data_IF_775479611366
#
_entry.id   IF_775479611366
#
_cell.length_a   1.000
_cell.length_b   1.000
_cell.length_c   1.000
_cell.angle_alpha   90.00
_cell.angle_beta   90.00
_cell.angle_gamma   90.00
#
_symmetry.space_group_name_H-M   'P 1'
#
loop_
_entity.id
_entity.type
_entity.pdbx_description
1 polymer ?
#
# COMPACT_ATOMS: atom_id res chain seq x y z
N UNK A 1 13.00 8.04 -24.28
CA UNK A 1 13.56 8.97 -24.09
C UNK A 1 14.66 9.83 -24.65
N UNK A 2 15.36 8.84 -24.93
CA UNK A 2 16.73 8.94 -26.18
C UNK A 2 15.78 9.14 -27.37
N UNK A 3 14.74 8.72 -27.71
CA UNK A 3 14.04 9.19 -28.93
C UNK A 3 13.32 10.66 -29.51
N UNK A 4 12.84 11.30 -28.02
CA UNK A 4 12.63 12.27 -28.28
C UNK A 4 13.93 13.44 -28.54
N UNK A 5 14.91 13.35 -27.90
CA UNK A 5 16.24 14.43 -28.19
C UNK A 5 16.64 14.27 -29.23
N UNK A 6 16.14 13.09 -30.06
CA UNK A 6 16.89 13.01 -31.29
C UNK A 6 15.99 13.84 -32.37
N UNK A 7 14.85 13.45 -31.98
CA UNK A 7 13.32 14.52 -32.56
C UNK A 7 13.68 16.08 -32.52
N UNK A 8 14.02 16.12 -31.29
CA UNK A 8 14.35 17.52 -30.73
C UNK A 8 15.58 18.61 -31.89
N UNK A 9 16.76 17.51 -31.84
CA UNK A 9 17.81 18.02 -33.03
C UNK A 9 17.70 17.57 -34.25
N UNK A 10 16.68 17.00 -34.70
CA UNK A 10 15.93 17.14 -36.33
C UNK A 10 15.35 18.52 -36.70
N UNK A 11 14.80 19.04 -35.49
CA UNK A 11 13.74 20.23 -35.55
C UNK A 11 14.89 21.50 -36.00
N UNK A 12 15.82 21.22 -35.27
CA UNK A 12 16.53 22.78 -35.59
C UNK A 12 17.19 22.63 -36.71
N UNK A 13 17.61 21.48 -37.44
CA UNK A 13 18.10 21.64 -38.98
C UNK A 13 17.65 22.03 -39.95
N UNK A 14 16.22 22.23 -39.94
CA UNK A 14 15.07 22.55 -41.11
C UNK A 14 14.58 24.07 -41.42
N UNK A 15 15.65 25.08 -40.65
CA UNK A 15 15.49 26.69 -41.24
C UNK A 15 17.12 27.20 -41.65
N UNK A 16 17.75 27.14 -42.33
CA UNK A 16 18.59 27.86 -43.55
C UNK A 16 17.65 28.32 -44.24
N UNK A 17 17.61 29.01 -44.61
CA UNK A 17 17.11 29.59 -46.08
C UNK A 17 18.89 29.85 -46.83
N UNK A 18 18.48 29.30 -47.73
CA UNK A 18 20.04 30.13 -48.86
C UNK A 18 20.22 31.46 -48.58
N UNK A 19 21.47 32.28 -48.69
CA UNK A 19 21.96 33.86 -48.43
C UNK A 19 21.47 34.01 -49.74
N UNK A 20 20.56 34.64 -50.33
CA UNK A 20 20.40 35.39 -51.88
C UNK A 20 20.75 36.60 -51.33
N UNK A 21 21.87 37.01 -52.03
CA UNK A 21 22.29 38.68 -51.80
C UNK A 21 21.45 39.12 -52.79
N UNK A 22 21.38 40.77 -53.15
CA UNK A 22 21.23 41.62 -53.85
C UNK A 22 22.55 42.32 -53.24
N UNK A 23 23.09 42.68 -54.32
CA UNK A 23 24.14 43.70 -55.08
C UNK A 23 23.29 45.00 -54.60
N UNK A 24 23.21 45.93 -54.12
CA UNK A 24 23.45 47.62 -54.82
C UNK A 24 24.15 48.33 -53.43
N UNK A 25 24.99 48.84 -53.93
CA UNK A 25 26.29 49.81 -53.26
C UNK A 25 25.43 51.26 -53.59
N UNK A 26 25.20 52.36 -52.80
CA UNK A 26 25.57 53.32 -52.40
C UNK A 26 25.64 53.91 -50.80
N UNK A 27 26.45 55.35 -50.46
CA UNK A 27 27.06 55.34 -50.02
C UNK A 27 26.81 56.36 -48.68
N UNK A 28 27.20 56.11 -47.51
CA UNK A 28 27.30 57.54 -46.72
C UNK A 28 25.79 57.34 -45.46
N UNK A 29 26.25 56.92 -44.39
CA UNK A 29 25.58 56.66 -43.22
C UNK A 29 26.42 55.99 -42.00
N UNK A 30 26.95 56.14 -40.66
CA UNK A 30 27.56 55.89 -40.12
C UNK A 30 26.85 54.45 -39.59
N UNK A 31 27.00 53.67 -40.14
CA UNK A 31 26.03 51.96 -39.30
C UNK A 31 26.63 51.81 -37.76
N UNK A 32 25.60 51.76 -36.84
CA UNK A 32 26.34 52.01 -35.78
C UNK A 32 27.10 50.71 -35.29
N UNK A 33 28.25 51.07 -34.77
CA UNK A 33 29.21 50.21 -34.35
C UNK A 33 28.57 48.54 -34.10
N UNK A 34 28.42 47.63 -34.89
CA UNK A 34 28.22 46.11 -34.86
C UNK A 34 29.04 45.66 -33.45
N UNK A 35 28.37 45.23 -32.50
CA UNK A 35 29.08 44.85 -31.45
C UNK A 35 30.32 43.15 -31.60
N UNK A 36 30.60 43.02 -32.86
CA UNK A 36 31.35 42.38 -33.63
C UNK A 36 32.58 43.33 -33.72
N UNK A 37 32.48 44.34 -34.39
CA UNK A 37 33.38 45.52 -34.81
C UNK A 37 33.79 46.05 -33.47
N UNK A 38 33.09 46.18 -32.66
CA UNK A 38 33.59 46.80 -30.97
C UNK A 38 34.26 45.56 -29.99
N UNK A 39 34.43 44.83 -30.69
CA UNK A 39 34.79 43.38 -29.77
C UNK A 39 35.94 43.84 -30.40
N UNK A 40 35.73 43.36 -31.65
CA UNK A 40 37.37 43.80 -33.06
C UNK A 40 38.43 44.41 -32.17
N UNK A 41 38.09 45.40 -32.08
CA UNK A 41 38.32 47.02 -32.38
C UNK A 41 39.17 47.06 -30.44
N UNK A 42 38.47 46.41 -29.52
CA UNK A 42 39.41 46.35 -28.32
C UNK A 42 39.42 45.00 -28.09
N UNK A 43 40.64 44.90 -27.89
CA UNK A 43 41.03 43.28 -27.30
C UNK A 43 40.58 43.27 -25.90
N UNK A 44 40.61 44.49 -25.07
CA UNK A 44 40.46 44.18 -23.89
C UNK A 44 39.26 43.90 -23.37
N UNK A 45 37.99 44.78 -24.14
CA UNK A 45 35.99 44.45 -24.20
C UNK A 45 36.11 43.11 -24.71
N UNK A 46 36.85 42.07 -25.46
CA UNK A 46 36.97 40.64 -26.06
C UNK A 46 37.09 39.97 -25.16
N UNK A 47 38.24 40.13 -24.10
CA UNK A 47 38.74 39.29 -23.41
C UNK A 47 37.60 39.71 -21.69
N UNK A 48 37.31 41.01 -21.80
CA UNK A 48 35.69 40.72 -20.51
C UNK A 48 34.90 40.20 -21.20
N UNK A 49 34.70 40.35 -22.63
CA UNK A 49 33.39 39.50 -22.89
C UNK A 49 33.55 38.20 -22.51
N UNK A 50 34.49 37.34 -23.05
CA UNK A 50 34.64 35.72 -23.26
C UNK A 50 34.93 35.45 -21.58
N UNK A 51 35.22 36.14 -20.81
CA UNK A 51 35.36 36.28 -18.76
C UNK A 51 33.88 36.12 -18.79
N UNK A 52 33.18 36.67 -19.05
CA UNK A 52 31.65 36.78 -18.78
C UNK A 52 30.94 35.82 -18.96
N UNK A 53 31.43 35.21 -20.72
CA UNK A 53 30.46 34.05 -21.00
C UNK A 53 31.01 33.24 -20.29
N UNK A 54 32.38 32.90 -20.60
CA UNK A 54 33.43 31.65 -19.73
C UNK A 54 32.79 31.92 -18.31
N UNK A 55 32.21 32.28 -17.22
CA UNK A 55 31.74 32.57 -16.04
C UNK A 55 30.45 31.91 -15.95
N UNK A 56 29.60 32.77 -17.14
CA UNK A 56 27.74 32.70 -17.12
C UNK A 56 27.71 30.57 -17.33
N UNK A 57 28.91 30.34 -18.36
CA UNK A 57 29.32 28.93 -18.67
C UNK A 57 28.99 28.07 -17.65
N UNK A 58 30.28 28.65 -16.82
CA UNK A 58 30.70 27.69 -15.71
C UNK A 58 29.71 27.35 -14.84
N UNK A 59 29.14 28.71 -14.72
CA UNK A 59 27.78 29.06 -13.29
C UNK A 59 26.87 27.79 -14.21
N UNK A 60 26.67 28.30 -15.24
CA UNK A 60 24.96 27.81 -16.03
C UNK A 60 25.12 25.83 -15.92
N UNK A 61 26.35 25.09 -16.25
CA UNK A 61 27.12 23.95 -15.79
C UNK A 61 26.78 23.62 -14.79
N UNK A 62 27.51 24.00 -13.77
CA UNK A 62 27.09 24.29 -12.13
C UNK A 62 26.15 23.51 -11.67
N UNK A 63 25.00 24.56 -12.10
CA UNK A 63 23.49 24.76 -11.49
C UNK A 63 22.94 23.45 -11.88
N UNK A 64 23.09 23.10 -13.37
CA UNK A 64 22.76 22.29 -14.12
C UNK A 64 22.89 20.64 -13.40
N UNK A 65 24.17 20.48 -13.36
CA UNK A 65 24.72 19.52 -12.37
C UNK A 65 24.03 19.25 -11.43
N UNK A 66 24.36 20.47 -10.33
CA UNK A 66 23.79 20.34 -9.34
C UNK A 66 21.75 20.18 -9.02
N UNK A 67 21.63 20.51 -9.75
CA UNK A 67 19.61 20.27 -10.05
C UNK A 67 19.58 18.90 -10.71
N UNK A 68 20.55 17.89 -11.59
CA UNK A 68 20.52 16.68 -12.44
C UNK A 68 20.74 15.78 -10.85
N UNK A 69 21.70 16.14 -10.22
CA UNK A 69 21.92 15.57 -8.92
C UNK A 69 21.03 15.39 -7.56
N UNK A 70 20.32 16.63 -7.59
CA UNK A 70 19.43 16.71 -6.79
C UNK A 70 18.12 15.72 -6.93
N UNK A 71 17.87 15.59 -8.15
CA UNK A 71 16.86 14.93 -8.99
C UNK A 71 16.83 13.82 -8.80
N UNK A 72 18.29 12.89 -8.87
CA UNK A 72 18.80 11.69 -9.08
C UNK A 72 18.44 11.41 -7.60
N UNK A 73 18.77 12.36 -6.52
CA UNK A 73 18.98 11.87 -5.00
C UNK A 73 16.99 11.63 -4.97
N UNK A 74 16.40 12.81 -5.04
CA UNK A 74 15.57 12.44 -4.72
C UNK A 74 14.49 11.61 -5.14
N UNK A 75 14.94 10.61 -6.52
CA UNK A 75 13.87 9.72 -7.15
C UNK A 75 14.36 8.27 -6.50
N UNK A 76 15.78 8.81 -6.33
CA UNK A 76 16.52 7.22 -5.35
C UNK A 76 15.94 7.09 -4.12
N UNK A 77 15.35 8.85 -2.87
CA UNK A 77 15.09 8.18 -2.26
C UNK A 77 13.45 8.12 -1.83
N UNK A 78 12.63 8.70 -3.18
CA UNK A 78 11.24 7.95 -3.23
C UNK A 78 11.54 6.43 -3.67
N UNK A 79 12.38 5.96 -4.71
CA UNK A 79 12.43 5.20 -4.59
C UNK A 79 12.77 3.47 -3.49
N UNK A 80 13.64 4.38 -2.58
CA UNK A 80 14.09 3.37 -1.50
C UNK A 80 12.54 3.54 -0.28
N UNK A 81 11.68 4.49 -0.30
CA UNK A 81 11.16 4.79 0.52
C UNK A 81 9.90 4.17 -0.18
N UNK A 82 9.46 4.02 -0.85
CA UNK A 82 8.50 3.22 -2.04
C UNK A 82 8.92 1.40 -1.76
N UNK A 83 9.75 1.14 -1.60
CA UNK A 83 10.41 -0.16 -1.59
C UNK A 83 10.60 -0.52 0.30
N UNK A 84 10.68 0.52 1.12
CA UNK A 84 10.96 0.18 2.25
C UNK A 84 8.99 0.43 3.06
N UNK A 85 8.26 0.72 2.07
CA UNK A 85 6.70 0.27 2.48
C UNK A 85 6.58 -0.84 1.72
N UNK A 86 6.36 -1.37 0.99
CA UNK A 86 6.00 -2.59 0.25
C UNK A 86 6.88 -3.59 0.84
N UNK A 87 7.92 -3.22 1.36
CA UNK A 87 8.42 -4.80 2.25
C UNK A 87 8.27 -4.70 3.72
N UNK A 88 7.58 -3.89 4.34
CA UNK A 88 7.05 -3.73 5.99
C UNK A 88 5.77 -4.10 5.62
N UNK A 89 5.01 -3.41 4.26
CA UNK A 89 3.33 -4.09 4.17
C UNK A 89 3.48 -5.81 3.89
N UNK A 90 4.41 -6.23 2.94
CA UNK A 90 4.70 -7.93 3.03
C UNK A 90 5.15 -8.05 4.50
N UNK A 91 5.97 -7.85 5.46
CA UNK A 91 6.54 -8.18 6.50
C UNK A 91 5.03 -8.15 7.45
N UNK A 92 4.14 -7.35 7.84
CA UNK A 92 2.84 -7.17 8.25
C UNK A 92 1.82 -8.19 7.91
N UNK A 93 1.53 -8.78 6.78
CA UNK A 93 0.90 -9.44 5.95
C UNK A 93 1.59 -11.19 6.54
N UNK A 94 2.77 -11.50 6.59
CA UNK A 94 3.17 -12.47 6.91
C UNK A 94 2.80 -12.63 7.69
N UNK A 95 3.72 -11.64 9.12
CA UNK A 95 3.11 -11.76 10.77
C UNK A 95 1.77 -11.81 10.95
N UNK A 96 1.10 -11.69 10.44
CA UNK A 96 -0.40 -11.94 10.39
C UNK A 96 -0.73 -13.23 9.86
N UNK A 97 -0.26 -13.62 8.90
CA UNK A 97 -0.38 -15.22 8.48
C UNK A 97 0.16 -15.86 9.11
N UNK A 98 1.57 -15.82 9.78
CA UNK A 98 2.04 -16.61 10.81
C UNK A 98 1.01 -16.86 12.59
N UNK A 99 0.66 -15.72 12.47
CA UNK A 99 0.37 -15.27 13.83
C UNK A 99 -1.72 -16.23 13.93
N UNK A 100 -2.09 -16.46 12.21
CA UNK A 100 -2.99 -17.17 12.40
C UNK A 100 -3.16 -18.47 12.04
N UNK A 101 -1.78 -19.01 11.37
CA UNK A 101 -1.18 -20.11 11.37
C UNK A 101 -1.16 -20.43 12.71
N UNK A 102 -0.29 -20.01 13.68
CA UNK A 102 -0.32 -20.29 15.08
C UNK A 102 -1.47 -20.45 16.12
N UNK A 103 -2.51 -19.28 16.09
CA UNK A 103 -3.98 -19.64 16.12
C UNK A 103 -4.54 -20.88 16.30
N UNK A 104 -4.43 -21.00 14.71
CA UNK A 104 -5.30 -22.80 14.27
C UNK A 104 -4.74 -23.74 15.04
N UNK A 105 -3.47 -24.02 14.86
CA UNK A 105 -2.53 -24.68 15.78
C UNK A 105 -3.23 -24.55 17.28
N UNK A 106 -3.22 -23.85 18.00
CA UNK A 106 -4.01 -23.46 18.93
C UNK A 106 -5.20 -24.00 19.22
N UNK A 107 -6.18 -23.69 18.57
CA UNK A 107 -7.62 -23.89 18.67
C UNK A 107 -7.63 -25.62 18.79
N UNK A 108 -6.45 -26.34 17.68
CA UNK A 108 -6.78 -27.72 17.25
C UNK A 108 -6.46 -28.26 18.23
N UNK A 109 -5.57 -27.73 19.15
CA UNK A 109 -4.97 -28.68 20.19
C UNK A 109 -5.72 -28.21 21.48
N UNK A 110 -6.74 -27.37 21.89
CA UNK A 110 -7.89 -26.99 22.38
C UNK A 110 -9.03 -27.47 22.70
N UNK A 111 -8.98 -28.56 21.17
CA UNK A 111 -10.35 -29.21 20.21
C UNK A 111 -11.52 -27.93 20.19
N UNK A 112 -10.87 -27.06 19.82
CA UNK A 112 -12.24 -25.56 19.36
C UNK A 112 -12.06 -25.66 18.40
N UNK A 113 -13.08 -25.63 17.28
CA UNK A 113 -13.67 -25.54 16.04
C UNK A 113 -12.63 -24.57 15.43
N UNK A 114 -12.35 -25.02 13.99
CA UNK A 114 -11.30 -23.56 13.38
C UNK A 114 -12.08 -22.58 12.56
N UNK A 115 -13.65 -23.00 12.57
CA UNK A 115 -14.60 -22.38 12.06
C UNK A 115 -14.72 -21.18 13.09
N UNK A 116 -14.28 -21.02 14.14
CA UNK A 116 -14.24 -20.19 14.91
C UNK A 116 -13.33 -19.11 14.84
N UNK A 117 -12.42 -19.12 14.27
CA UNK A 117 -10.99 -18.18 13.65
C UNK A 117 -10.94 -17.00 13.89
N UNK A 118 -12.05 -16.65 12.78
CA UNK A 118 -13.08 -15.34 12.30
C UNK A 118 -13.39 -14.43 13.42
N UNK A 119 -13.82 -15.08 14.45
CA UNK A 119 -14.43 -14.47 16.17
C UNK A 119 -13.60 -14.31 16.92
N UNK A 120 -12.37 -14.43 16.69
CA UNK A 120 -11.13 -14.76 17.65
C UNK A 120 -10.34 -13.49 17.25
N UNK A 121 -9.48 -12.17 18.33
CA UNK A 121 -8.43 -11.51 17.83
C UNK A 121 -6.98 -12.21 17.73
N UNK A 122 -6.71 -12.02 16.27
CA UNK A 122 -5.33 -12.57 16.41
C UNK A 122 -4.28 -11.40 16.15
N UNK A 123 -4.63 -10.56 16.09
CA UNK A 123 -3.34 -9.45 16.46
C UNK A 123 -2.26 -9.48 16.64
N UNK A 124 -2.43 -9.93 18.10
CA UNK A 124 -0.94 -10.06 19.25
C UNK A 124 -1.78 -11.50 19.99
N UNK A 125 -0.17 -12.08 20.09
CA UNK A 125 -0.37 -13.30 20.77
C UNK A 125 -1.08 -13.41 21.70
N UNK A 126 -1.02 -12.11 23.04
CA UNK A 126 -1.88 -12.04 24.49
C UNK A 126 -3.24 -11.74 24.17
N UNK A 127 -3.69 -11.11 22.79
CA UNK A 127 -4.94 -10.75 22.79
C UNK A 127 -5.72 -11.82 22.05
N UNK A 128 -5.03 -12.64 21.47
CA UNK A 128 -4.94 -14.22 20.66
C UNK A 128 -5.30 -15.37 22.15
N UNK A 129 -4.44 -15.42 23.01
CA UNK A 129 -4.59 -16.37 23.83
C UNK A 129 -5.89 -16.22 24.75
N UNK A 130 -5.88 -14.67 25.42
CA UNK A 130 -7.25 -14.39 26.02
C UNK A 130 -8.22 -14.74 25.39
N UNK A 131 -8.58 -14.41 24.04
CA UNK A 131 -9.32 -14.86 22.83
C UNK A 131 -10.21 -16.37 23.02
N UNK A 132 -8.75 -17.13 23.14
CA UNK A 132 -9.12 -18.49 23.06
C UNK A 132 -9.93 -18.71 24.42
N UNK A 133 -9.09 -18.28 24.95
CA UNK A 133 -9.62 -18.88 26.74
C UNK A 133 -11.18 -18.58 26.89
N UNK A 134 -11.72 -17.30 26.23
CA UNK A 134 -12.98 -17.21 26.61
C UNK A 134 -13.20 -17.67 25.51
N UNK A 135 -13.69 -17.96 24.15
CA UNK A 135 -14.25 -18.83 23.70
C UNK A 135 -14.43 -20.03 24.00
N UNK A 136 -12.81 -20.35 24.74
CA UNK A 136 -13.10 -21.66 25.05
C UNK A 136 -13.89 -21.89 26.26
N UNK A 137 -13.81 -21.21 27.00
CA UNK A 137 -15.36 -21.67 28.39
C UNK A 137 -16.62 -20.72 27.76
N UNK A 138 -16.91 -20.22 26.85
CA UNK A 138 -17.98 -20.01 26.27
C UNK A 138 -18.82 -21.21 25.84
N UNK A 139 -17.90 -21.64 24.93
CA UNK A 139 -18.28 -22.89 24.01
C UNK A 139 -18.55 -23.98 24.90
N UNK A 140 -17.48 -24.44 25.92
CA UNK A 140 -18.26 -25.55 26.73
C UNK A 140 -19.11 -25.45 27.33
N UNK A 141 -19.29 -24.24 27.80
CA UNK A 141 -20.53 -24.02 28.56
C UNK A 141 -21.32 -24.41 28.15
N UNK A 142 -21.74 -23.68 26.90
CA UNK A 142 -22.67 -24.18 26.29
C UNK A 142 -23.16 -25.23 25.57
N UNK A 143 -22.43 -25.85 24.99
CA UNK A 143 -22.41 -27.74 24.89
C UNK A 143 -23.00 -28.49 26.52
N UNK A 144 -22.65 -28.46 26.83
CA UNK A 144 -22.43 -28.92 28.65
C UNK A 144 -23.38 -28.27 28.84
N UNK A 145 -24.67 -27.30 28.63
CA UNK A 145 -25.79 -26.58 28.96
C UNK A 145 -26.77 -27.58 27.73
N UNK A 146 -26.53 -27.87 26.55
CA UNK A 146 -27.31 -28.05 26.05
C UNK A 146 -27.06 -30.13 25.63
N UNK A 147 -26.07 -30.47 25.89
CA UNK A 147 -26.32 -31.70 26.43
C UNK A 147 -26.97 -32.33 27.64
N UNK A 148 -26.57 -31.49 28.87
CA UNK A 148 -27.72 -31.87 29.94
C UNK A 148 -29.07 -31.33 29.50
N UNK A 149 -29.30 -29.78 29.01
CA UNK A 149 -31.52 -30.39 28.35
C UNK A 149 -31.37 -31.64 28.03
N UNK A 150 -30.81 -31.89 27.02
CA UNK A 150 -31.26 -32.94 25.95
C UNK A 150 -31.19 -34.25 26.71
N UNK A 151 -30.10 -34.74 27.62
CA UNK A 151 -30.20 -35.57 29.02
C UNK A 151 -31.50 -35.48 29.81
N UNK A 152 -32.39 -34.31 30.33
CA UNK A 152 -33.14 -34.27 30.66
C UNK A 152 -34.15 -34.83 30.07
N UNK A 153 -34.22 -35.38 28.64
CA UNK A 153 -35.11 -36.06 28.06
C UNK A 153 -36.76 -35.32 27.82
N UNK A 154 -37.76 -35.50 27.21
CA UNK A 154 -38.61 -35.48 27.35
C UNK A 154 -39.61 -36.29 28.12
N UNK A 155 -40.44 -36.10 29.37
CA UNK A 155 -41.20 -36.75 29.72
C UNK A 155 -41.94 -37.67 28.80
N UNK A 156 -42.25 -39.17 29.26
CA UNK A 156 -42.87 -39.89 28.49
C UNK A 156 -44.47 -39.65 28.42
N UNK A 157 -44.80 -39.45 27.03
CA UNK A 157 -46.11 -38.85 26.75
C UNK A 157 -47.19 -40.06 27.46
N UNK A 158 -47.89 -39.75 28.38
CA UNK A 158 -48.55 -40.49 28.85
C UNK A 158 -50.20 -40.35 27.92
N UNK A 159 -50.32 -42.12 27.21
CA UNK A 159 -51.26 -41.94 26.56
C UNK A 159 -52.25 -42.77 27.15
N UNK A 160 -53.55 -42.66 27.62
CA UNK A 160 -54.56 -43.11 28.57
C UNK A 160 -54.78 -44.63 28.23
N UNK A 161 -54.18 -44.97 26.91
CA UNK A 161 -54.64 -45.94 25.99
C UNK A 161 -54.30 -47.66 26.43
N UNK A 162 -53.14 -47.50 28.01
CA UNK A 162 -52.81 -48.33 28.54
C UNK A 162 -53.15 -49.12 29.32
N UNK A 163 -54.27 -50.40 29.40
CA UNK A 163 -55.04 -50.88 30.67
C UNK A 163 -54.73 -51.13 31.67
N UNK A 164 -53.07 -51.00 32.50
CA UNK A 164 -52.67 -50.59 33.53
C UNK A 164 -52.37 -49.19 34.11
N UNK A 165 -52.58 -48.88 33.43
CA UNK A 165 -52.62 -46.99 33.61
C UNK A 165 -53.64 -46.57 33.87
N UNK A 166 -54.83 -46.99 33.29
CA UNK A 166 -56.42 -47.18 33.72
C UNK A 166 -56.75 -48.06 35.09
N UNK A 167 -55.99 -49.12 35.71
CA UNK A 167 -56.26 -49.56 36.77
C UNK A 167 -55.29 -48.94 38.00
N UNK A 168 -54.61 -48.30 37.49
CA UNK A 168 -52.99 -47.49 38.89
C UNK A 168 -54.08 -46.06 38.92
N UNK A 169 -55.01 -45.38 38.40
CA UNK A 169 -55.82 -44.29 38.29
C UNK A 169 -56.84 -44.99 39.25
N UNK A 170 -57.62 -46.08 38.84
CA UNK A 170 -59.18 -46.08 39.63
C UNK A 170 -58.71 -46.68 40.89
N UNK A 171 -57.62 -47.50 41.37
CA UNK A 171 -56.93 -47.72 42.14
C UNK A 171 -56.65 -46.60 43.30
N UNK A 172 -56.07 -45.38 42.55
CA UNK A 172 -55.55 -44.27 43.70
C UNK A 172 -57.25 -43.25 43.69
N UNK A 173 -57.93 -43.44 42.44
CA UNK A 173 -59.78 -42.66 42.73
C UNK A 173 -60.31 -43.44 44.31
N UNK A 174 -59.85 -45.42 44.27
CA UNK A 174 -60.90 -45.97 44.93
C UNK A 174 -60.39 -45.41 46.35
N UNK A 175 -58.71 -45.09 46.17
CA UNK A 175 -58.19 -45.06 48.35
C UNK A 175 -58.15 -43.39 48.09
N UNK A 176 -59.06 -42.59 47.58
CA UNK A 176 -59.17 -41.62 48.07
C UNK A 176 -57.85 -40.38 47.85
N UNK A 177 -57.18 -41.15 47.56
CA UNK A 177 -56.01 -39.93 46.92
C UNK A 177 -56.05 -39.66 45.39
N UNK A 178 -56.62 -37.71 45.49
CA UNK A 178 -56.29 -37.04 44.33
C UNK A 178 -54.94 -36.90 44.10
#
# INVERSE_FOLDING_TARGET
>A
MEEAMDEAMQEIRRETPDPEQPANTKPGEPKPADLNALLKADKALQSQFDRQIAKALDTAKSKWEAEKNLSAEQLAQQKAQERAAELAQREAELTRRELRAAALEQMSQRGLPTELLDAISVDDEVSMTASLDKTEKAFRAAVDKAVKDKMKGDPPKFTPTDPSSTQLAAIRAAAGLK
#
